data_IF_783173527637
#
_entry.id   IF_783173527637
#
_cell.length_a   1.000
_cell.length_b   1.000
_cell.length_c   1.000
_cell.angle_alpha   90.00
_cell.angle_beta   90.00
_cell.angle_gamma   90.00
#
_symmetry.space_group_name_H-M   'P 1'
#
loop_
_entity.id
_entity.type
_entity.pdbx_description
1 polymer ?
#
# COMPACT_ATOMS: atom_id res chain seq x y z
N UNK A 1 68.00 23.24 7.28
CA UNK A 1 66.78 23.71 8.05
C UNK A 1 66.07 24.75 7.49
N UNK A 2 64.56 24.66 7.75
CA UNK A 2 63.58 25.65 7.75
C UNK A 2 63.66 26.54 6.78
N UNK A 3 62.68 26.26 5.88
CA UNK A 3 61.85 27.28 5.25
C UNK A 3 60.30 26.63 5.05
N UNK A 4 59.41 27.12 5.60
CA UNK A 4 57.72 26.73 6.32
C UNK A 4 57.39 27.68 5.78
N UNK A 5 56.15 28.03 5.20
CA UNK A 5 54.85 29.40 5.48
C UNK A 5 55.07 30.16 4.71
N UNK A 6 54.54 29.73 3.22
CA UNK A 6 53.66 30.83 3.20
C UNK A 6 52.70 30.36 1.40
N UNK A 7 53.05 29.30 0.87
CA UNK A 7 51.87 28.85 0.02
C UNK A 7 50.36 28.67 0.33
N UNK A 8 49.80 29.94 0.33
CA UNK A 8 49.02 30.62 -0.48
C UNK A 8 47.77 29.23 -0.29
N UNK A 9 46.62 29.32 0.77
CA UNK A 9 45.54 29.30 0.27
C UNK A 9 44.66 29.33 -0.97
N UNK A 10 45.27 28.05 -1.81
CA UNK A 10 44.31 28.09 -2.61
C UNK A 10 43.54 26.38 -3.14
N UNK A 11 43.78 25.79 -1.03
CA UNK A 11 42.98 24.86 -1.07
C UNK A 11 41.63 25.86 -1.26
N UNK A 12 40.99 25.80 -2.15
CA UNK A 12 39.42 26.13 -3.12
C UNK A 12 38.88 24.97 -2.39
N UNK A 13 38.53 24.80 -1.29
CA UNK A 13 37.19 24.57 -0.28
C UNK A 13 36.05 25.14 -0.82
N UNK A 14 35.75 24.50 -2.17
CA UNK A 14 35.23 24.07 -3.43
C UNK A 14 34.31 22.97 -2.09
N UNK A 15 33.77 23.00 -1.40
CA UNK A 15 32.34 22.69 -0.46
C UNK A 15 31.67 22.53 -1.48
N UNK A 16 31.51 21.95 -3.17
CA UNK A 16 30.03 21.49 -3.69
C UNK A 16 29.55 21.02 -2.13
N UNK A 17 28.67 22.05 -2.22
CA UNK A 17 27.54 21.59 -1.33
C UNK A 17 26.83 21.24 -2.68
N UNK A 18 26.98 20.24 -3.22
CA UNK A 18 25.65 19.15 -3.91
C UNK A 18 24.79 19.46 -3.17
N UNK A 19 23.75 19.84 -2.62
CA UNK A 19 22.46 20.61 -2.32
C UNK A 19 21.51 19.05 -2.75
N UNK A 20 21.98 17.96 -2.71
CA UNK A 20 21.12 16.62 -3.16
C UNK A 20 19.88 16.95 -2.43
N UNK A 21 19.19 17.41 -3.26
CA UNK A 21 17.49 17.60 -3.31
C UNK A 21 16.99 16.02 -3.21
N UNK A 22 17.61 14.93 -2.24
CA UNK A 22 17.12 13.90 -2.51
C UNK A 22 15.78 14.17 -1.93
N UNK A 23 14.76 13.49 -2.74
CA UNK A 23 13.06 13.95 -2.52
C UNK A 23 13.30 12.73 -1.32
N UNK A 24 13.27 12.63 -0.10
CA UNK A 24 13.45 11.80 0.88
C UNK A 24 12.07 10.90 1.07
N UNK A 25 11.98 10.09 1.06
CA UNK A 25 11.24 8.61 1.20
C UNK A 25 10.55 8.82 2.35
N UNK A 26 8.86 8.89 2.30
CA UNK A 26 8.31 9.37 3.53
C UNK A 26 7.59 7.94 4.01
N UNK A 27 7.38 7.55 5.31
CA UNK A 27 6.79 6.55 5.70
C UNK A 27 6.26 7.06 7.23
N UNK A 28 4.99 6.61 7.16
CA UNK A 28 4.13 6.90 8.41
C UNK A 28 2.69 5.99 8.68
N UNK A 29 2.49 5.62 9.97
CA UNK A 29 2.59 4.55 10.49
C UNK A 29 1.08 5.42 11.54
N UNK A 30 -0.49 4.99 11.48
CA UNK A 30 -1.39 5.63 12.19
C UNK A 30 -2.62 4.20 12.57
N UNK A 31 -2.86 4.58 13.75
CA UNK A 31 -4.27 3.71 14.59
C UNK A 31 -5.12 4.47 14.88
N UNK A 32 -6.11 4.52 13.95
CA UNK A 32 -7.48 5.19 14.93
C UNK A 32 -8.11 3.90 15.79
N UNK A 33 -8.42 4.22 16.94
CA UNK A 33 -9.21 3.18 17.65
C UNK A 33 -10.56 3.88 18.09
N UNK A 34 -11.82 3.15 17.52
CA UNK A 34 -13.19 3.23 17.83
C UNK A 34 -13.89 2.57 18.47
N UNK A 35 -14.86 2.76 19.62
CA UNK A 35 -15.65 1.65 20.62
C UNK A 35 -16.93 2.12 19.60
N UNK A 36 -17.56 0.94 19.31
CA UNK A 36 -18.41 0.55 18.77
C UNK A 36 -19.78 0.74 19.94
N UNK A 37 -20.92 1.33 19.17
CA UNK A 37 -22.61 1.42 20.33
C UNK A 37 -22.43 -0.64 20.49
N UNK A 38 -21.98 -1.08 19.48
CA UNK A 38 -22.62 -3.01 19.83
C UNK A 38 -21.96 -3.03 20.83
N UNK A 39 -20.93 -2.87 22.16
CA UNK A 39 -19.90 -3.21 22.69
C UNK A 39 -18.75 -3.89 21.98
N UNK A 40 -18.67 -4.06 20.35
CA UNK A 40 -17.13 -3.97 19.95
C UNK A 40 -16.37 -2.96 19.79
N UNK A 41 -14.84 -2.89 19.51
CA UNK A 41 -14.15 -1.90 19.06
C UNK A 41 -13.28 -2.38 17.65
N UNK A 42 -13.53 -1.35 17.01
CA UNK A 42 -12.94 -0.78 15.96
C UNK A 42 -11.28 -0.38 15.96
N UNK A 43 -10.76 -0.83 15.05
CA UNK A 43 -9.72 -0.39 14.98
C UNK A 43 -9.12 -0.36 13.82
N UNK A 44 -8.57 0.41 12.80
CA UNK A 44 -8.06 0.96 11.69
C UNK A 44 -6.26 1.22 11.53
N UNK A 45 -5.62 0.44 11.37
CA UNK A 45 -4.06 0.64 10.78
C UNK A 45 -4.08 0.84 9.37
N UNK A 46 -2.96 2.02 9.58
CA UNK A 46 -2.79 2.76 8.19
C UNK A 46 -1.33 2.78 7.99
N UNK A 47 -0.63 2.33 6.80
CA UNK A 47 0.77 2.40 6.45
C UNK A 47 1.08 3.00 5.20
N UNK A 48 1.35 4.80 5.36
CA UNK A 48 1.62 5.05 4.16
C UNK A 48 3.61 5.24 3.87
N UNK A 49 3.49 4.79 2.71
CA UNK A 49 4.68 4.99 1.85
C UNK A 49 4.67 5.72 0.67
N UNK A 50 5.41 6.93 1.11
CA UNK A 50 5.69 7.92 -0.52
C UNK A 50 6.73 7.92 -0.49
N UNK A 51 7.07 8.08 -2.20
CA UNK A 51 8.19 8.20 -2.90
C UNK A 51 8.04 8.75 -3.98
N UNK A 52 9.51 8.85 -4.80
CA UNK A 52 9.41 9.88 -6.16
C UNK A 52 8.61 8.86 -6.98
N UNK A 53 8.49 9.44 -7.85
CA UNK A 53 7.45 8.01 -9.07
C UNK A 53 8.76 7.78 -10.05
N UNK A 54 9.90 7.91 -9.92
CA UNK A 54 11.11 7.88 -11.20
C UNK A 54 11.16 6.51 -10.38
N UNK A 55 10.95 6.04 -9.29
CA UNK A 55 11.29 4.51 -9.37
C UNK A 55 10.64 3.37 -10.02
N UNK A 56 9.91 3.92 -10.95
CA UNK A 56 8.74 3.27 -11.55
C UNK A 56 8.71 3.32 -13.24
N UNK A 57 10.50 4.37 -13.44
CA UNK A 57 10.59 4.49 -14.61
C UNK A 57 11.91 3.25 -15.26
N UNK A 58 11.73 2.85 -16.20
CA UNK A 58 12.33 2.10 -17.23
C UNK A 58 13.90 2.59 -16.99
N UNK A 59 14.95 1.29 -17.06
CA UNK A 59 16.14 1.43 -17.63
C UNK A 59 16.91 2.62 -16.63
N UNK A 60 16.85 2.42 -15.55
CA UNK A 60 17.69 3.57 -14.35
C UNK A 60 17.83 2.30 -12.90
N UNK A 61 18.72 1.82 -12.54
CA UNK A 61 19.10 1.38 -11.44
C UNK A 61 18.43 1.79 -10.26
N UNK A 62 17.37 1.42 -9.48
CA UNK A 62 16.89 1.80 -8.43
C UNK A 62 17.37 1.08 -7.05
N UNK A 63 17.47 2.34 -6.16
CA UNK A 63 17.93 1.83 -4.62
C UNK A 63 16.60 1.85 -4.16
N UNK A 64 15.89 0.60 -3.83
CA UNK A 64 14.68 0.58 -3.09
C UNK A 64 15.08 1.23 -1.24
N UNK A 65 14.37 2.03 -0.50
CA UNK A 65 14.43 2.51 0.90
C UNK A 65 13.33 1.69 1.59
N UNK A 66 12.02 2.53 1.33
CA UNK A 66 11.12 2.66 1.75
C UNK A 66 9.91 1.47 1.25
N UNK A 67 10.20 1.73 -0.13
CA UNK A 67 9.40 0.93 -1.07
C UNK A 67 9.65 -0.44 -1.47
N UNK A 68 8.19 -0.94 -1.43
CA UNK A 68 9.02 -2.98 -1.48
C UNK A 68 8.86 -2.60 -3.28
N UNK A 69 10.02 -3.28 -3.58
CA UNK A 69 10.80 -3.63 -4.74
C UNK A 69 9.51 -4.51 -5.70
N UNK A 70 9.49 -5.61 -4.92
CA UNK A 70 8.37 -6.19 -5.48
C UNK A 70 7.19 -5.70 -6.02
N UNK A 71 6.51 -4.75 -5.82
CA UNK A 71 5.64 -4.06 -5.87
C UNK A 71 6.19 -2.82 -7.08
N UNK A 72 7.32 -2.76 -7.35
CA UNK A 72 7.59 -1.35 -8.45
C UNK A 72 7.63 -2.66 -8.91
N UNK A 73 8.15 -3.61 -9.21
CA UNK A 73 8.41 -4.51 -10.34
C UNK A 73 6.74 -5.05 -11.08
N UNK A 74 5.92 -5.30 -10.14
CA UNK A 74 4.85 -6.06 -10.86
C UNK A 74 4.11 -4.93 -11.30
N UNK A 75 4.14 -3.61 -11.29
CA UNK A 75 3.26 -2.44 -11.60
C UNK A 75 3.95 -1.71 -12.81
N UNK A 76 5.51 -2.37 -12.57
CA UNK A 76 6.09 -1.84 -14.19
C UNK A 76 6.27 -2.60 -15.19
N UNK A 77 6.42 -4.14 -14.56
CA UNK A 77 6.07 -4.70 -15.75
C UNK A 77 4.78 -4.93 -16.42
N UNK A 78 3.34 -5.12 -15.48
CA UNK A 78 2.32 -4.93 -16.19
C UNK A 78 1.89 -3.50 -16.78
N UNK A 79 2.95 -2.20 -16.80
CA UNK A 79 2.02 -1.07 -16.97
C UNK A 79 1.02 -0.61 -16.11
N UNK A 80 0.79 -0.94 -15.08
CA UNK A 80 -0.07 -0.26 -14.11
C UNK A 80 0.24 1.29 -13.59
N UNK A 81 -0.80 2.00 -13.19
CA UNK A 81 -0.61 3.45 -13.17
C UNK A 81 -1.26 3.47 -11.79
N UNK A 82 -2.40 2.75 -11.40
CA UNK A 82 -2.89 2.23 -10.00
C UNK A 82 -3.57 1.37 -10.03
N UNK A 83 -3.80 1.03 -8.84
CA UNK A 83 -4.57 -0.06 -8.12
C UNK A 83 -4.91 0.02 -6.68
N UNK A 84 -5.90 -0.69 -6.33
CA UNK A 84 -6.37 -0.98 -5.26
C UNK A 84 -7.15 -2.37 -5.10
N UNK A 85 -6.54 -3.50 -4.31
CA UNK A 85 -7.07 -4.32 -3.67
C UNK A 85 -7.62 -4.84 -2.52
N UNK A 86 -8.15 -5.03 -1.92
CA UNK A 86 -8.86 -5.75 -0.63
C UNK A 86 -8.98 -6.86 -0.21
N UNK A 87 -8.64 -7.63 0.57
CA UNK A 87 -9.10 -8.71 1.25
C UNK A 87 -10.23 -8.90 2.40
N UNK A 88 -11.22 -9.26 2.52
CA UNK A 88 -12.10 -8.91 3.56
C UNK A 88 -12.93 -10.29 4.10
N UNK A 89 -12.77 -10.44 5.57
CA UNK A 89 -14.09 -11.44 5.92
C UNK A 89 -14.62 -10.97 6.75
N UNK A 90 -16.07 -11.22 6.63
CA UNK A 90 -16.96 -10.29 7.82
C UNK A 90 -17.88 -9.27 6.28
N UNK A 91 -18.95 -9.10 6.85
CA UNK A 91 -19.59 -7.79 6.59
C UNK A 91 -19.54 -6.45 7.66
N UNK A 92 -19.49 -5.17 6.95
CA UNK A 92 -19.39 -3.92 7.44
C UNK A 92 -20.82 -3.93 7.83
N UNK A 93 -21.22 -3.72 9.32
CA UNK A 93 -22.52 -3.37 9.75
C UNK A 93 -23.06 -1.76 9.95
N UNK A 94 -23.39 -0.95 8.70
CA UNK A 94 -23.48 0.35 8.96
C UNK A 94 -24.20 0.57 9.76
N UNK A 95 -25.35 0.09 9.81
CA UNK A 95 -26.31 1.32 10.67
C UNK A 95 -25.94 0.86 11.90
N UNK A 96 -24.88 0.00 12.44
CA UNK A 96 -24.55 -0.29 13.64
C UNK A 96 -23.08 0.51 13.97
N UNK A 97 -22.45 0.48 13.01
CA UNK A 97 -20.88 0.43 13.44
C UNK A 97 -20.46 2.17 12.26
N UNK A 98 -21.72 2.35 12.10
CA UNK A 98 -21.59 3.87 10.84
C UNK A 98 -20.63 3.75 9.96
N UNK A 99 -19.92 4.42 9.62
CA UNK A 99 -18.86 4.95 8.16
C UNK A 99 -17.40 4.27 8.81
N UNK A 100 -17.11 3.26 7.64
CA UNK A 100 -15.62 3.28 8.15
C UNK A 100 -14.64 3.84 7.82
N UNK A 101 -13.35 3.83 8.35
CA UNK A 101 -12.71 4.74 7.45
C UNK A 101 -12.13 4.73 5.96
N UNK A 102 -11.90 3.02 5.79
CA UNK A 102 -11.66 2.81 4.80
C UNK A 102 -12.90 1.40 4.31
N UNK A 103 -13.72 1.78 3.33
CA UNK A 103 -14.90 0.57 3.10
C UNK A 103 -13.85 -0.08 1.88
N UNK A 104 -14.55 -1.86 2.57
CA UNK A 104 -14.14 -2.79 1.60
C UNK A 104 -15.16 -3.82 1.40
N UNK A 105 -15.63 -4.06 0.48
CA UNK A 105 -16.65 -5.57 0.27
C UNK A 105 -16.45 -6.70 1.01
N UNK A 106 -16.87 -7.68 1.20
CA UNK A 106 -16.96 -8.75 1.33
C UNK A 106 -15.61 -9.58 0.36
N UNK A 107 -14.90 -10.46 0.37
CA UNK A 107 -14.12 -11.32 -0.25
C UNK A 107 -12.83 -9.92 -0.94
N UNK A 108 -12.23 -10.77 -2.16
CA UNK A 108 -11.57 -10.14 -2.73
C UNK A 108 -11.82 -9.09 -3.60
N UNK A 109 -11.77 -8.14 -3.26
CA UNK A 109 -12.46 -6.55 -4.83
C UNK A 109 -10.95 -6.17 -5.32
N UNK A 110 -10.51 -6.13 -6.29
CA UNK A 110 -9.35 -5.38 -7.23
C UNK A 110 -10.03 -4.56 -8.47
N UNK A 111 -9.27 -3.55 -8.81
CA UNK A 111 -9.04 -2.37 -9.76
C UNK A 111 -7.83 -1.74 -10.05
N UNK A 112 -7.67 -1.31 -11.30
CA UNK A 112 -6.41 -0.94 -11.84
C UNK A 112 -6.72 -0.36 -13.25
N UNK A 113 -5.70 0.62 -13.17
CA UNK A 113 -5.37 1.53 -14.25
C UNK A 113 -4.76 1.45 -15.06
N UNK A 114 -4.70 1.19 -16.01
CA UNK A 114 -3.14 0.72 -16.88
C UNK A 114 -2.58 2.22 -17.82
N UNK A 115 -1.07 2.12 -17.74
CA UNK A 115 -1.09 2.96 -18.94
C UNK A 115 -1.19 2.39 -19.99
N UNK A 116 -1.62 3.52 -21.19
CA UNK A 116 -1.52 3.87 -23.07
C UNK A 116 -0.52 2.97 -23.08
N UNK A 117 -0.44 2.22 -24.21
CA UNK A 117 0.39 1.03 -24.56
C UNK A 117 0.32 0.43 -25.90
N UNK A 118 0.70 0.86 -27.09
CA UNK A 118 0.54 0.45 -28.29
C UNK A 118 1.12 -1.20 -28.65
N UNK A 119 1.95 -1.69 -28.01
CA UNK A 119 2.54 -2.81 -28.07
C UNK A 119 1.58 -4.21 -27.34
N UNK A 120 0.83 -3.81 -26.30
CA UNK A 120 0.66 -4.84 -25.50
C UNK A 120 -1.08 -4.40 -25.20
N UNK A 121 -1.96 -5.71 -25.31
CA UNK A 121 -3.48 -5.01 -24.99
C UNK A 121 -3.71 -5.59 -23.05
N UNK A 122 -4.35 -4.10 -22.75
CA UNK A 122 -4.58 -4.40 -21.39
C UNK A 122 -4.79 -5.23 -20.82
N UNK A 123 -5.58 -6.29 -21.35
CA UNK A 123 -6.46 -7.78 -21.07
C UNK A 123 -5.15 -8.57 -20.54
N UNK A 124 -4.35 -8.56 -21.81
CA UNK A 124 -3.37 -9.39 -21.33
C UNK A 124 -2.18 -8.71 -19.81
N UNK A 125 -2.14 -7.66 -19.79
CA UNK A 125 -1.51 -7.38 -18.86
C UNK A 125 -2.25 -7.54 -17.26
N UNK A 126 -3.82 -7.43 -17.69
CA UNK A 126 -4.40 -8.01 -16.40
C UNK A 126 -3.89 -8.74 -15.82
N UNK A 127 -3.70 -10.06 -17.02
CA UNK A 127 -3.71 -11.46 -16.29
C UNK A 127 -2.41 -11.76 -15.41
N UNK A 128 -1.77 -10.99 -16.05
CA UNK A 128 -0.39 -11.09 -15.56
C UNK A 128 0.21 -10.32 -13.98
N UNK A 129 -0.88 -9.39 -14.37
CA UNK A 129 -0.50 -8.66 -13.38
C UNK A 129 -1.50 -9.64 -11.99
N UNK A 130 -3.05 -9.57 -12.19
CA UNK A 130 -3.62 -10.39 -10.88
C UNK A 130 -3.09 -11.82 -11.21
N UNK A 131 -2.38 -12.40 -11.48
CA UNK A 131 -1.76 -13.71 -11.55
C UNK A 131 -0.26 -13.19 -10.67
N UNK A 132 0.74 -12.08 -10.45
CA UNK A 132 1.50 -11.81 -9.52
C UNK A 132 0.89 -11.27 -8.55
N UNK A 133 0.28 -10.36 -8.46
CA UNK A 133 -0.44 -10.06 -7.34
C UNK A 133 -1.09 -11.05 -6.30
N UNK A 134 -2.11 -12.07 -6.85
CA UNK A 134 -2.20 -13.11 -6.33
C UNK A 134 -1.10 -14.17 -5.61
N UNK A 135 -0.09 -14.09 -6.53
CA UNK A 135 1.24 -14.88 -5.61
C UNK A 135 1.65 -13.98 -4.51
N UNK A 136 1.76 -12.92 -5.01
CA UNK A 136 2.39 -11.90 -3.99
C UNK A 136 1.24 -11.92 -2.49
N UNK A 137 0.61 -11.54 -2.16
CA UNK A 137 -0.60 -12.00 -1.42
C UNK A 137 -1.49 -12.92 -0.92
N UNK A 138 -0.82 -14.36 -1.64
CA UNK A 138 -1.22 -15.60 -1.86
C UNK A 138 -2.62 -15.41 -1.25
N UNK A 139 -3.43 -15.42 -2.39
CA UNK A 139 -4.50 -14.89 -2.88
C UNK A 139 -5.05 -15.71 -3.75
N UNK A 140 -6.56 -16.21 -4.33
CA UNK A 140 -6.19 -16.89 -5.54
C UNK A 140 -6.64 -15.62 -6.72
N UNK A 141 -6.35 -14.85 -6.66
CA UNK A 141 -6.79 -13.44 -7.82
C UNK A 141 -6.17 -13.98 -9.00
N UNK A 142 -5.87 -15.19 -9.63
CA UNK A 142 -5.85 -16.34 -10.82
C UNK A 142 -6.63 -16.17 -11.16
N UNK A 143 -8.00 -16.36 -10.66
CA UNK A 143 -9.29 -16.96 -11.11
C UNK A 143 -10.11 -15.28 -12.04
N UNK A 144 -9.90 -14.23 -11.83
CA UNK A 144 -9.79 -12.81 -12.76
C UNK A 144 -8.93 -13.04 -13.78
N UNK A 145 -8.72 -13.64 -14.13
CA UNK A 145 -7.56 -13.84 -15.68
C UNK A 145 -8.51 -13.69 -16.94
N UNK A 146 -10.42 -14.27 -16.57
CA UNK A 146 -11.05 -14.69 -17.57
C UNK A 146 -11.88 -12.46 -17.57
N UNK A 147 -12.33 -12.86 -19.35
CA UNK A 147 -13.03 -11.89 -19.00
C UNK A 147 -14.43 -12.01 -18.97
N UNK A 148 -14.99 -12.51 -18.40
CA UNK A 148 -16.39 -12.73 -17.57
C UNK A 148 -16.38 -12.38 -16.72
N UNK A 149 -14.80 -12.62 -15.70
CA UNK A 149 -14.92 -11.94 -14.16
C UNK A 149 -14.27 -10.57 -14.40
N UNK A 150 -14.18 -9.79 -15.32
CA UNK A 150 -13.77 -8.66 -15.54
C UNK A 150 -14.22 -7.61 -15.74
N UNK A 151 -14.44 -6.76 -15.38
CA UNK A 151 -15.45 -5.61 -16.18
C UNK A 151 -14.74 -4.11 -16.10
N UNK A 152 -15.37 -3.11 -16.57
CA UNK A 152 -14.72 -1.92 -17.03
C UNK A 152 -16.03 -0.90 -16.66
N UNK A 153 -16.27 -0.42 -15.92
CA UNK A 153 -17.69 0.32 -15.38
C UNK A 153 -17.52 1.68 -15.64
N UNK A 154 -17.80 2.19 -16.44
CA UNK A 154 -17.71 3.81 -17.32
C UNK A 154 -17.44 5.03 -16.21
N UNK A 155 -18.37 4.70 -14.79
CA UNK A 155 -19.02 6.30 -14.35
C UNK A 155 -18.38 5.29 -12.56
N UNK A 156 -18.04 4.50 -11.83
CA UNK A 156 -18.00 4.51 -10.74
C UNK A 156 -16.40 4.06 -10.42
N UNK A 157 -15.77 3.93 -10.78
CA UNK A 157 -14.44 3.42 -10.76
C UNK A 157 -13.33 5.15 -11.70
N UNK A 158 -13.29 6.01 -11.35
CA UNK A 158 -12.28 6.99 -11.60
C UNK A 158 -11.19 7.34 -11.11
N UNK A 159 -9.62 7.10 -11.62
CA UNK A 159 -8.74 7.50 -11.44
C UNK A 159 -8.32 8.07 -10.27
N UNK A 160 -7.99 7.73 -9.04
CA UNK A 160 -7.79 8.43 -7.84
C UNK A 160 -6.52 9.14 -7.79
N UNK A 161 -5.23 8.77 -8.99
CA UNK A 161 -4.27 9.67 -9.26
C UNK A 161 -4.07 10.81 -9.89
N UNK A 162 -3.41 11.28 -9.60
CA UNK A 162 -3.50 12.82 -10.49
C UNK A 162 -2.72 12.68 -11.65
N UNK A 163 -3.44 12.72 -12.84
CA UNK A 163 -2.32 12.65 -13.83
C UNK A 163 -2.12 13.69 -14.28
N UNK A 164 -0.86 13.78 -15.04
CA UNK A 164 -0.31 15.18 -15.59
C UNK A 164 -1.34 15.71 -16.32
N UNK A 165 -1.12 17.17 -16.59
CA UNK A 165 -1.83 17.83 -17.96
C UNK A 165 -1.90 17.16 -18.97
N UNK A 166 -1.05 16.98 -19.13
CA UNK A 166 -0.51 15.93 -20.72
C UNK A 166 -0.94 14.87 -21.15
N UNK A 167 -1.81 14.49 -19.90
CA UNK A 167 -2.38 12.68 -20.13
C UNK A 167 -3.38 12.67 -19.71
N UNK A 168 -4.64 13.48 -20.31
CA UNK A 168 -5.93 13.86 -20.30
C UNK A 168 -6.79 12.79 -20.83
N UNK A 169 -5.92 12.37 -22.03
CA UNK A 169 -6.67 10.77 -22.20
C UNK A 169 -6.46 9.72 -21.43
N UNK A 170 -6.09 9.36 -20.25
CA UNK A 170 -6.19 8.73 -19.48
C UNK A 170 -7.70 8.43 -18.83
N UNK A 171 -8.58 9.05 -19.06
CA UNK A 171 -9.97 9.04 -19.05
C UNK A 171 -10.81 7.67 -19.58
N UNK A 172 -9.79 7.05 -20.73
CA UNK A 172 -10.57 6.37 -21.24
C UNK A 172 -10.96 4.75 -20.37
N UNK A 173 -11.99 4.75 -20.38
CA UNK A 173 -11.92 3.35 -19.34
C UNK A 173 -11.73 2.18 -19.73
N UNK A 174 -11.45 1.89 -21.16
CA UNK A 174 -11.01 0.85 -22.04
C UNK A 174 -9.37 0.78 -21.31
N UNK A 175 -9.00 1.50 -20.65
CA UNK A 175 -7.64 1.37 -19.54
C UNK A 175 -7.98 0.87 -17.90
N UNK A 176 -9.41 0.88 -17.46
CA UNK A 176 -9.69 0.45 -16.22
C UNK A 176 -10.00 -1.53 -16.63
N UNK A 177 -9.69 -1.68 -15.21
CA UNK A 177 -10.39 -3.55 -14.98
C UNK A 177 -10.76 -3.15 -13.48
N UNK A 178 -12.02 -3.73 -13.59
CA UNK A 178 -12.28 -3.90 -12.22
C UNK A 178 -13.32 -5.93 -11.98
N UNK A 179 -12.45 -6.09 -10.87
CA UNK A 179 -13.11 -7.61 -10.57
C UNK A 179 -13.11 -8.03 -8.82
N UNK A 180 -14.38 -9.07 -9.10
CA UNK A 180 -14.28 -9.84 -7.66
C UNK A 180 -14.22 -11.09 -7.39
N UNK A 181 -13.67 -11.33 -6.39
CA UNK A 181 -13.80 -12.88 -5.85
C UNK A 181 -14.42 -12.95 -4.47
N UNK A 182 -15.91 -13.20 -4.20
CA UNK A 182 -16.91 -12.71 -2.91
C UNK A 182 -16.47 -14.05 -2.37
N UNK A 183 -15.62 -15.37 -2.77
CA UNK A 183 -15.26 -15.88 -1.95
C UNK A 183 -14.32 -15.96 -1.74
N UNK A 184 -13.03 -15.32 -2.11
CA UNK A 184 -11.90 -15.24 -1.33
C UNK A 184 -12.03 -14.26 0.05
N UNK A 185 -12.31 -15.07 1.05
CA UNK A 185 -11.84 -14.02 2.17
C UNK A 185 -10.69 -14.01 2.73
N UNK A 186 -10.13 -13.01 3.49
CA UNK A 186 -8.74 -12.81 4.42
C UNK A 186 -8.46 -14.14 5.07
N UNK A 187 -7.80 -15.24 5.18
CA UNK A 187 -7.25 -16.29 5.80
C UNK A 187 -5.28 -15.76 6.64
N UNK A 188 -5.46 -16.08 7.17
CA UNK A 188 -3.73 -15.86 8.00
C UNK A 188 -2.62 -15.86 7.03
N UNK A 189 -2.69 -16.73 5.88
CA UNK A 189 -1.82 -16.62 5.31
C UNK A 189 -1.34 -15.35 4.14
N UNK A 190 -2.49 -14.84 4.19
CA UNK A 190 -2.32 -13.50 3.75
C UNK A 190 -1.75 -12.07 4.21
N UNK A 191 -1.93 -12.25 5.65
CA UNK A 191 -1.43 -11.10 6.44
C UNK A 191 -0.02 -11.63 6.68
N UNK A 192 0.83 -12.10 6.27
CA UNK A 192 2.43 -12.13 6.45
C UNK A 192 2.96 -12.02 5.17
N UNK A 193 2.65 -12.08 3.86
CA UNK A 193 3.28 -11.87 3.12
C UNK A 193 2.95 -10.04 2.74
N UNK A 194 1.56 -9.41 3.18
CA UNK A 194 1.08 -8.56 2.87
C UNK A 194 1.96 -7.47 3.97
N UNK A 195 2.60 -8.00 5.59
CA UNK A 195 3.12 -7.03 6.05
C UNK A 195 4.27 -7.04 5.88
N UNK A 196 5.14 -8.42 5.30
CA UNK A 196 6.35 -8.45 4.61
C UNK A 196 6.99 -7.40 3.56
N UNK A 197 5.75 -6.40 2.54
CA UNK A 197 5.93 -5.32 2.38
C UNK A 197 6.31 -3.86 2.56
N UNK A 198 5.89 -3.79 4.30
CA UNK A 198 6.43 -2.82 5.20
C UNK A 198 7.75 -2.60 5.24
N UNK A 199 7.97 -1.56 5.68
CA UNK A 199 9.65 -0.81 5.31
C UNK A 199 10.29 -1.43 6.39
N UNK A 200 9.45 -1.41 7.51
CA UNK A 200 10.23 -1.94 9.11
C UNK A 200 11.30 -3.33 9.07
N UNK A 201 11.73 -4.08 8.24
CA UNK A 201 11.95 -5.45 8.86
C UNK A 201 13.84 -4.81 9.33
N UNK A 202 13.53 -4.61 10.81
CA UNK A 202 15.05 -4.27 11.21
C UNK A 202 15.65 -5.55 11.80
N UNK A 203 16.30 -6.10 10.62
CA UNK A 203 17.54 -7.14 11.18
C UNK A 203 17.42 -8.52 11.62
N UNK A 204 15.91 -9.02 11.58
CA UNK A 204 15.21 -10.09 11.86
C UNK A 204 13.87 -10.23 11.98
N UNK A 205 13.27 -11.17 12.38
CA UNK A 205 11.94 -11.40 11.39
C UNK A 205 10.65 -10.62 12.05
N UNK A 206 11.23 -9.86 13.18
CA UNK A 206 9.99 -8.78 14.16
C UNK A 206 9.96 -7.66 13.39
N UNK A 207 8.53 -6.88 13.06
CA UNK A 207 8.76 -5.49 12.47
C UNK A 207 9.01 -4.37 13.79
N UNK A 208 9.30 -3.06 13.94
CA UNK A 208 9.40 -2.51 14.41
C UNK A 208 7.96 -1.24 14.36
N UNK A 209 7.83 -0.57 15.75
CA UNK A 209 6.18 0.64 15.33
C UNK A 209 4.87 -0.05 15.56
N UNK A 210 3.95 0.18 14.49
CA UNK A 210 2.70 -0.51 14.86
C UNK A 210 2.69 -1.47 14.17
N UNK A 211 3.70 -1.89 12.70
CA UNK A 211 2.91 -2.75 12.26
C UNK A 211 4.12 -4.33 13.26
N UNK A 212 4.53 -4.23 14.64
CA UNK A 212 4.88 -5.26 15.24
C UNK A 212 3.47 -5.36 16.14
N UNK A 213 2.77 -4.86 16.38
CA UNK A 213 1.49 -5.25 17.06
C UNK A 213 0.46 -6.48 16.18
N UNK A 214 1.06 -6.62 14.75
CA UNK A 214 0.94 -7.84 13.65
C UNK A 214 1.09 -8.96 13.76
N UNK A 215 2.21 -9.49 14.93
CA UNK A 215 3.00 -10.50 14.67
C UNK A 215 2.25 -11.57 15.69
N UNK A 216 1.12 -10.85 16.56
CA UNK A 216 0.23 -12.24 16.88
C UNK A 216 -0.93 -12.59 16.14
N UNK A 217 -1.25 -12.95 14.76
CA UNK A 217 -1.88 -13.24 13.71
C UNK A 217 -3.00 -13.94 14.14
N UNK A 218 -2.95 -15.12 15.32
CA UNK A 218 -4.43 -15.90 15.29
C UNK A 218 -4.99 -15.01 16.38
N UNK A 219 -4.48 -14.09 16.75
CA UNK A 219 -5.52 -13.20 17.52
C UNK A 219 -6.42 -12.02 16.97
N UNK A 220 -5.74 -11.48 15.89
CA UNK A 220 -6.45 -10.87 14.75
C UNK A 220 -7.44 -11.33 14.18
N UNK A 221 -7.25 -12.79 13.73
CA UNK A 221 -8.31 -13.09 13.32
C UNK A 221 -9.76 -13.66 13.71
N UNK A 222 -9.48 -13.99 15.14
CA UNK A 222 -11.06 -13.73 16.30
C UNK A 222 -11.54 -12.99 16.34
N UNK A 223 -11.66 -12.39 14.87
CA UNK A 223 -12.25 -10.92 14.67
C UNK A 223 -13.74 -11.28 13.73
N UNK A 224 -14.67 -10.34 14.24
CA UNK A 224 -15.83 -10.32 13.77
C UNK A 224 -16.31 -9.78 12.16
N UNK A 225 -14.81 -8.59 11.73
CA UNK A 225 -14.94 -8.41 11.08
C UNK A 225 -13.47 -8.21 10.32
N UNK A 226 -12.36 -8.44 9.60
CA UNK A 226 -11.20 -7.98 9.40
C UNK A 226 -11.15 -8.06 7.86
N UNK A 227 -10.31 -6.72 7.39
CA UNK A 227 -10.03 -6.38 6.14
C UNK A 227 -8.83 -5.62 6.02
N UNK A 228 -8.08 -6.85 5.04
CA UNK A 228 -6.52 -6.00 4.40
C UNK A 228 -6.56 -5.39 3.11
N UNK A 229 -5.97 -4.30 3.14
CA UNK A 229 -6.10 -3.54 1.79
C UNK A 229 -4.35 -2.74 1.57
N UNK A 230 -4.36 -2.84 -0.14
CA UNK A 230 -3.61 -1.90 -0.42
C UNK A 230 -3.96 -1.08 -1.92
N UNK A 231 -3.30 -0.27 -1.78
CA UNK A 231 -3.92 1.18 -2.55
C UNK A 231 -2.37 1.63 -3.20
N UNK A 232 -2.43 1.70 -4.35
CA UNK A 232 -1.00 2.47 -5.20
C UNK A 232 -1.86 3.64 -5.64
N UNK A 233 -1.18 4.81 -5.99
CA UNK A 233 -1.75 5.91 -6.97
C UNK A 233 -0.45 7.03 -6.82
N UNK A 234 -1.24 7.75 -7.65
CA UNK A 234 -0.20 8.95 -7.60
C UNK A 234 -0.76 10.16 -6.90
N UNK A 235 0.45 11.13 -6.50
CA UNK A 235 -0.14 12.58 -5.64
C UNK A 235 0.28 13.70 -5.96
N UNK A 236 -0.03 14.83 -6.07
CA UNK A 236 0.92 15.74 -6.13
C UNK A 236 1.48 16.26 -4.91
N UNK A 237 2.81 16.78 -5.55
CA UNK A 237 3.77 17.22 -4.10
C UNK A 237 3.08 18.80 -3.51
N UNK A 238 2.18 19.54 -4.29
CA UNK A 238 2.23 20.83 -4.25
C UNK A 238 0.75 21.31 -4.73
N UNK A 239 0.12 22.27 -4.06
CA UNK A 239 -0.86 22.08 -4.44
C UNK A 239 -1.18 23.04 -6.10
N UNK A 240 -0.41 23.19 -6.67
CA UNK A 240 -0.14 23.67 -8.34
C UNK A 240 -0.36 22.43 -9.07
N UNK A 241 -0.20 21.05 -8.36
CA UNK A 241 0.09 19.96 -9.15
C UNK A 241 1.64 19.42 -9.92
N UNK A 242 2.44 20.35 -9.88
CA UNK A 242 3.96 20.51 -10.93
C UNK A 242 4.74 19.42 -10.32
N UNK A 243 4.71 18.80 -9.89
CA UNK A 243 5.50 17.54 -9.40
C UNK A 243 4.66 16.40 -8.51
N UNK A 244 4.78 15.11 -8.96
CA UNK A 244 3.98 14.22 -8.25
C UNK A 244 4.74 12.91 -7.51
N UNK A 245 4.56 12.56 -6.65
CA UNK A 245 4.80 11.36 -5.90
C UNK A 245 3.89 10.24 -6.10
N UNK A 246 4.64 8.88 -5.87
CA UNK A 246 4.16 7.82 -5.86
C UNK A 246 3.57 7.28 -4.30
N UNK A 247 2.22 7.25 -3.85
CA UNK A 247 1.73 6.73 -2.27
C UNK A 247 1.49 5.20 -2.56
N UNK A 248 1.72 4.71 -1.83
CA UNK A 248 1.53 3.30 -1.91
C UNK A 248 0.80 3.11 0.21
N UNK A 249 -0.36 2.90 -0.08
CA UNK A 249 -1.09 2.68 1.63
C UNK A 249 -1.62 1.26 1.36
N UNK A 250 -1.35 0.98 2.84
CA UNK A 250 -1.13 -0.27 2.93
C UNK A 250 -1.87 -0.11 4.24
N UNK A 251 -3.75 -0.80 4.33
CA UNK A 251 -4.83 -0.84 5.48
C UNK A 251 -5.04 -2.37 6.20
N UNK A 252 -5.39 -2.04 7.70
CA UNK A 252 -5.67 -3.45 8.05
C UNK A 252 -6.92 -2.53 8.98
N UNK A 253 -8.11 -3.14 8.74
CA UNK A 253 -9.32 -2.50 9.55
C UNK A 253 -9.85 -3.99 9.94
N UNK A 254 -9.89 -4.24 12.01
CA UNK A 254 -10.06 -5.05 11.99
C UNK A 254 -11.18 -4.60 13.53
N UNK A 255 -12.57 -5.44 13.46
CA UNK A 255 -13.98 -5.40 14.41
C UNK A 255 -13.52 -6.78 15.37
N UNK A 256 -12.88 -6.19 17.16
CA UNK A 256 -12.96 -7.12 17.87
C UNK A 256 -14.36 -6.85 18.62
N UNK A 257 -14.72 -8.09 19.03
CA UNK A 257 -15.53 -8.18 20.34
C UNK A 257 -15.34 -8.17 21.45
N UNK A 258 -15.32 -7.22 22.19
CA UNK A 258 -14.85 -6.81 23.93
C UNK A 258 -15.47 -7.63 24.60
N UNK A 259 -16.67 -7.55 24.27
CA UNK A 259 -18.04 -8.06 25.53
C UNK A 259 -17.69 -9.47 25.56
N UNK A 260 -17.25 -11.07 24.76
CA UNK A 260 -16.99 -12.10 24.73
C UNK A 260 -15.96 -12.52 25.97
N UNK A 261 -14.73 -11.78 25.96
CA UNK A 261 -13.76 -11.95 26.52
C UNK A 261 -13.75 -12.32 28.09
N UNK A 262 -14.01 -13.69 28.53
CA UNK A 262 -13.82 -14.04 29.56
C UNK A 262 -12.75 -13.40 30.22
N UNK A 263 -12.16 -13.22 31.53
CA UNK A 263 -10.94 -12.72 31.72
C UNK A 263 -10.12 -13.84 32.14
N UNK A 264 -9.83 -14.20 31.03
CA UNK A 264 -8.17 -15.02 31.02
C UNK A 264 -7.06 -13.98 31.23
N UNK A 265 -6.40 -14.15 32.27
CA UNK A 265 -5.47 -13.40 32.69
C UNK A 265 -4.35 -12.45 31.71
N UNK A 266 -4.55 -12.69 30.74
CA UNK A 266 -4.08 -12.26 29.60
C UNK A 266 -4.77 -11.07 28.64
N UNK A 267 -5.10 -10.08 29.15
CA UNK A 267 -5.76 -9.27 28.86
C UNK A 267 -4.91 -8.32 27.49
N UNK A 268 -5.81 -7.68 26.88
CA UNK A 268 -4.92 -7.28 25.14
C UNK A 268 -4.25 -5.98 26.13
N UNK A 269 -2.92 -6.07 26.44
CA UNK A 269 -1.64 -5.30 26.21
C UNK A 269 -1.52 -4.56 25.34
N UNK A 270 -1.94 -3.31 24.67
CA UNK A 270 -1.17 -2.84 23.85
C UNK A 270 0.04 -2.46 24.33
N UNK A 271 1.36 -3.06 24.14
CA UNK A 271 2.43 -2.86 24.26
C UNK A 271 2.99 -1.91 23.03
N UNK A 272 2.79 -0.79 23.70
CA UNK A 272 3.87 0.27 22.74
C UNK A 272 5.21 0.25 23.52
N UNK A 273 5.83 -0.45 22.46
CA UNK A 273 7.24 -0.56 23.31
C UNK A 273 7.67 0.47 21.85
N UNK A 274 7.95 2.15 22.20
CA UNK A 274 8.73 2.73 21.05
C UNK A 274 9.77 3.26 22.25
N UNK A 275 11.11 2.23 21.74
CA UNK A 275 12.11 2.38 22.01
C UNK A 275 12.87 3.39 21.17
N UNK A 276 12.98 4.92 21.55
CA UNK A 276 13.80 5.67 21.18
C UNK A 276 15.40 4.96 20.60
#
# INVERSE_FOLDING_TARGET
MYSSKLICCIFLVISFIYYCSSQEDKYNEELYIRPLSTGHTYFNLLFTTVVSPDILKPNIIHHYHLFPKVIADVVRSNGVSEFHVSLTQGLWRYDHWGIPIVGAPPGAEIWAWFKPNEQQDVTSRWKSFVHELGGLLCASLNFLDSNVSTSSPNYSFRPQSILPISQTSYQDNSFLRYAVLPREIVCTENLTPWKKLLPCVAGGSNHKGLAGLLDNAPKLYNSVYHSLRMDLRQICTNTECTSTQLELSMALAIVVDTTSSKPDHNGFVLNFISSL
#
